data_IF_202753086382
#
_entry.id   IF_202753086382
#
_cell.length_a   1.000
_cell.length_b   1.000
_cell.length_c   1.000
_cell.angle_alpha   90.00
_cell.angle_beta   90.00
_cell.angle_gamma   90.00
#
_symmetry.space_group_name_H-M   'P 1'
#
loop_
_entity.id
_entity.type
_entity.pdbx_description
1 polymer ?
#
# COMPACT_ATOMS: atom_id res chain seq x y z
N UNK A 1 -0.80 3.76 55.03
CA UNK A 1 -0.54 2.99 53.87
C UNK A 1 1.25 3.16 53.40
N UNK A 2 1.69 1.84 53.22
CA UNK A 2 3.22 1.81 53.11
C UNK A 2 3.82 2.36 51.67
N UNK A 3 4.57 3.37 51.86
CA UNK A 3 5.15 4.06 50.84
C UNK A 3 5.77 2.96 49.42
N UNK A 4 6.13 1.88 49.81
CA UNK A 4 6.37 1.11 48.84
C UNK A 4 5.19 0.31 48.21
N UNK A 5 3.97 0.26 48.44
CA UNK A 5 2.98 -0.39 47.94
C UNK A 5 2.31 1.13 47.03
N UNK A 6 2.71 2.55 47.48
CA UNK A 6 2.14 3.46 46.85
C UNK A 6 3.39 3.66 45.66
N UNK A 7 4.35 3.18 46.19
CA UNK A 7 5.43 3.29 44.78
C UNK A 7 5.39 1.82 43.44
N UNK A 8 4.64 1.30 43.94
CA UNK A 8 4.37 -0.48 43.23
C UNK A 8 3.20 0.18 42.11
N UNK A 9 1.94 0.07 43.13
CA UNK A 9 0.82 0.74 42.34
C UNK A 9 1.17 2.07 41.12
N UNK A 10 2.19 3.10 41.32
CA UNK A 10 2.59 4.30 40.36
C UNK A 10 2.99 3.64 39.36
N UNK A 11 4.32 2.65 39.64
CA UNK A 11 4.44 1.97 38.63
C UNK A 11 3.41 1.02 37.34
N UNK A 12 2.88 -0.02 38.23
CA UNK A 12 2.15 -0.55 37.18
C UNK A 12 1.07 0.49 36.50
N UNK A 13 0.70 1.61 37.34
CA UNK A 13 -0.41 2.64 36.95
C UNK A 13 0.39 3.28 35.47
N UNK A 14 1.53 3.61 35.54
CA UNK A 14 2.49 3.61 34.70
C UNK A 14 2.80 2.59 33.39
N UNK A 15 2.67 1.95 34.07
CA UNK A 15 2.97 1.26 32.75
C UNK A 15 1.65 0.42 32.01
N UNK A 16 0.70 0.50 32.39
CA UNK A 16 -1.12 0.32 31.71
C UNK A 16 -0.82 1.90 30.59
N UNK A 17 -0.58 2.75 31.25
CA UNK A 17 -0.90 4.31 30.99
C UNK A 17 -0.29 4.19 29.46
N UNK A 18 1.15 3.50 29.53
CA UNK A 18 2.42 3.34 27.83
C UNK A 18 1.67 2.33 27.08
N UNK A 19 1.15 1.07 27.91
CA UNK A 19 0.39 0.16 27.16
C UNK A 19 -0.82 0.73 26.18
N UNK A 20 -1.45 1.09 27.19
CA UNK A 20 -2.89 1.91 26.17
C UNK A 20 -2.33 3.03 24.79
N UNK A 21 -1.55 4.37 25.03
CA UNK A 21 -0.56 4.67 24.39
C UNK A 21 -0.12 4.22 23.21
N UNK A 22 0.39 3.19 23.72
CA UNK A 22 0.65 2.06 21.94
C UNK A 22 -0.26 1.52 21.51
N UNK A 23 -1.71 1.30 21.83
CA UNK A 23 -2.57 0.80 21.32
C UNK A 23 -3.01 1.85 20.74
N UNK A 24 -3.00 3.10 21.03
CA UNK A 24 -3.95 4.12 20.53
C UNK A 24 -3.23 4.99 19.04
N UNK A 25 -1.72 4.22 18.94
CA UNK A 25 -1.23 4.61 17.87
C UNK A 25 -1.83 4.52 16.19
N UNK A 26 -2.59 5.27 16.13
CA UNK A 26 -2.91 5.29 14.57
C UNK A 26 -2.10 4.49 13.68
N UNK A 27 -2.51 3.55 12.63
CA UNK A 27 -1.43 3.22 11.96
C UNK A 27 -1.03 3.75 11.11
N UNK A 28 0.52 4.26 10.77
CA UNK A 28 0.65 5.34 9.71
C UNK A 28 -0.61 5.53 8.75
N UNK A 29 -0.93 6.40 8.11
CA UNK A 29 -1.86 7.30 7.24
C UNK A 29 -0.68 6.91 6.07
N UNK A 30 -0.30 6.06 5.78
CA UNK A 30 0.45 5.45 4.56
C UNK A 30 0.71 6.39 2.85
N UNK A 31 2.19 6.72 3.26
CA UNK A 31 2.29 7.59 2.28
C UNK A 31 1.93 7.99 1.15
N UNK A 32 1.50 8.83 0.56
CA UNK A 32 0.74 8.72 -0.50
C UNK A 32 2.15 9.01 -1.71
N UNK A 33 2.32 7.77 -2.67
CA UNK A 33 3.06 7.40 -3.65
C UNK A 33 2.47 7.38 -4.88
N UNK A 34 2.96 8.74 -5.84
CA UNK A 34 1.87 8.66 -6.96
C UNK A 34 0.78 8.90 -7.00
N UNK A 35 0.70 9.80 -6.66
CA UNK A 35 -0.96 10.77 -6.44
C UNK A 35 -1.85 9.48 -6.10
N UNK A 36 -1.40 8.25 -5.29
CA UNK A 36 -2.93 7.39 -4.50
C UNK A 36 -1.47 7.10 -3.30
N UNK A 37 -2.93 6.62 -2.52
CA UNK A 37 -1.83 5.92 -1.04
C UNK A 37 -1.73 4.63 -1.44
N UNK A 38 -0.69 4.20 -0.93
CA UNK A 38 0.10 3.07 -1.54
C UNK A 38 -0.75 1.80 -0.84
N UNK A 39 -1.43 1.85 -0.04
CA UNK A 39 -2.15 0.23 0.26
C UNK A 39 -3.36 0.67 -0.63
N UNK A 40 -3.80 1.54 -1.28
CA UNK A 40 -5.27 1.59 -2.29
C UNK A 40 -4.97 0.40 -3.37
N UNK A 41 -3.61 0.51 -3.82
CA UNK A 41 -2.74 -0.46 -4.27
C UNK A 41 -3.19 -1.93 -3.86
N UNK A 42 -3.77 -2.08 -2.92
CA UNK A 42 -4.23 -3.63 -2.47
C UNK A 42 -5.05 -3.96 -3.51
N UNK A 43 -6.12 -3.36 -3.36
CA UNK A 43 -7.10 -3.47 -3.96
C UNK A 43 -6.96 -4.33 -5.83
N UNK A 44 -5.42 -4.03 -6.46
CA UNK A 44 -5.17 -4.66 -7.56
C UNK A 44 -4.51 -5.78 -7.71
N UNK A 45 -4.62 -5.96 -6.01
CA UNK A 45 -3.35 -7.23 -5.86
C UNK A 45 -4.03 -8.88 -6.58
N UNK A 46 -5.08 -9.17 -6.69
CA UNK A 46 -5.88 -10.36 -6.96
C UNK A 46 -5.21 -10.29 -9.01
N UNK A 47 -5.42 -9.18 -9.39
CA UNK A 47 -5.76 -8.66 -11.16
C UNK A 47 -3.80 -8.81 -11.39
N UNK A 48 -3.13 -9.10 -10.69
CA UNK A 48 -1.39 -9.01 -10.76
C UNK A 48 -0.96 -10.29 -9.99
N UNK A 49 -1.36 -11.01 -9.51
CA UNK A 49 -0.90 -12.41 -8.83
C UNK A 49 -1.42 -13.73 -9.14
N UNK A 50 -0.19 -14.59 -9.30
CA UNK A 50 -0.66 -15.60 -9.96
C UNK A 50 -0.48 -15.67 -11.54
N UNK A 51 -0.40 -17.13 -11.81
CA UNK A 51 0.07 -17.47 -13.06
C UNK A 51 -1.00 -16.82 -14.35
N UNK A 52 -2.37 -17.04 -14.38
CA UNK A 52 -3.86 -16.50 -14.63
C UNK A 52 -4.32 -15.95 -13.99
N UNK A 53 -3.76 -14.43 -13.61
CA UNK A 53 -4.67 -13.74 -12.73
C UNK A 53 -6.46 -13.17 -13.14
N UNK A 54 -7.06 -13.09 -12.48
CA UNK A 54 -8.86 -12.91 -12.77
C UNK A 54 -8.74 -11.46 -13.02
N UNK A 55 -9.41 -10.94 -14.26
CA UNK A 55 -9.92 -9.65 -14.55
C UNK A 55 -9.69 -8.69 -13.47
N UNK A 56 -9.66 -7.36 -13.58
CA UNK A 56 -9.51 -6.43 -12.73
C UNK A 56 -10.65 -5.54 -11.78
N UNK A 57 -10.73 -6.17 -10.49
CA UNK A 57 -12.39 -5.30 -10.38
C UNK A 57 -12.15 -3.68 -10.51
N UNK A 58 -13.40 -3.09 -10.50
CA UNK A 58 -13.67 -1.85 -10.47
C UNK A 58 -12.53 -0.75 -9.61
N UNK A 59 -12.72 -1.28 -8.48
CA UNK A 59 -11.96 -0.45 -7.41
C UNK A 59 -10.47 -0.01 -7.40
N UNK A 60 -9.87 -1.46 -8.33
CA UNK A 60 -8.55 -1.26 -8.73
C UNK A 60 -8.71 -0.54 -9.89
N UNK A 61 -9.41 -0.51 -10.92
CA UNK A 61 -9.01 0.43 -12.22
C UNK A 61 -9.38 2.19 -12.01
N UNK A 62 -10.53 2.39 -11.15
CA UNK A 62 -10.48 3.67 -10.30
C UNK A 62 -9.45 4.28 -9.45
N UNK A 63 -8.20 3.46 -8.97
CA UNK A 63 -7.15 3.61 -7.99
C UNK A 63 -6.51 4.29 -9.13
N UNK A 64 -6.00 2.96 -10.33
CA UNK A 64 -5.06 3.51 -11.61
C UNK A 64 -5.62 4.69 -12.35
N UNK A 65 -6.59 4.86 -12.72
CA UNK A 65 -7.19 6.20 -13.00
C UNK A 65 -6.97 7.33 -12.33
N UNK A 66 -6.94 7.76 -11.18
CA UNK A 66 -6.50 8.62 -10.30
C UNK A 66 -4.84 8.49 -9.87
N UNK A 67 -4.36 7.64 -10.44
CA UNK A 67 -2.82 7.32 -9.83
C UNK A 67 -1.96 8.53 -10.93
N UNK A 68 -1.06 8.98 -10.87
CA UNK A 68 0.07 8.85 -11.46
C UNK A 68 0.99 7.78 -11.91
N UNK A 69 0.28 7.52 -13.33
CA UNK A 69 0.79 6.15 -14.47
C UNK A 69 1.99 6.74 -14.45
N UNK A 70 2.64 7.53 -14.61
CA UNK A 70 3.93 7.92 -15.01
C UNK A 70 5.25 7.53 -13.35
N UNK A 71 5.25 7.61 -12.58
CA UNK A 71 5.33 7.07 -11.35
C UNK A 71 5.61 6.35 -11.15
N UNK A 72 4.05 5.57 -10.93
CA UNK A 72 3.67 4.35 -10.61
C UNK A 72 4.44 3.42 -12.01
N UNK A 73 4.75 3.19 -12.81
CA UNK A 73 5.39 2.70 -13.45
C UNK A 73 6.93 2.86 -13.54
N UNK A 74 7.86 3.90 -12.96
CA UNK A 74 8.79 4.24 -12.79
C UNK A 74 9.21 3.54 -11.47
N UNK A 75 8.16 3.07 -10.46
CA UNK A 75 8.39 2.79 -9.05
C UNK A 75 7.76 1.47 -9.04
N UNK A 76 7.19 0.54 -9.98
CA UNK A 76 6.60 -0.41 -10.30
C UNK A 76 7.44 -1.67 -9.68
N UNK A 77 8.67 -1.76 -9.43
CA UNK A 77 9.43 -2.55 -9.05
C UNK A 77 9.36 -2.34 -7.04
N UNK A 78 9.44 -1.29 -6.49
CA UNK A 78 9.46 -0.67 -5.47
C UNK A 78 7.52 -0.73 -4.76
N UNK A 79 6.59 -0.80 -5.30
CA UNK A 79 5.53 -1.09 -5.20
C UNK A 79 4.80 -2.65 -4.66
N UNK A 80 4.94 -2.65 -3.52
CA UNK A 80 5.08 -4.19 -3.33
C UNK A 80 3.88 -5.12 -4.01
N UNK A 81 2.68 -4.57 -4.05
CA UNK A 81 1.44 -5.01 -5.05
C UNK A 81 2.11 -5.52 -6.18
N UNK A 82 2.64 -4.56 -6.77
CA UNK A 82 3.02 -4.53 -8.47
C UNK A 82 4.69 -5.25 -8.60
N UNK A 83 5.69 -5.34 -7.36
CA UNK A 83 6.96 -5.55 -7.36
C UNK A 83 7.07 -7.05 -8.06
N UNK A 84 6.30 -7.88 -7.75
CA UNK A 84 6.63 -9.17 -7.99
C UNK A 84 6.09 -9.53 -9.62
N UNK A 85 4.91 -9.14 -10.55
CA UNK A 85 5.14 -8.96 -11.49
C UNK A 85 4.91 -7.41 -12.57
N UNK A 86 5.55 -7.01 -12.25
CA UNK A 86 6.03 -5.61 -13.16
C UNK A 86 6.16 -5.58 -14.37
N UNK A 87 6.07 -6.50 -14.98
CA UNK A 87 5.74 -6.79 -15.99
C UNK A 87 4.30 -7.14 -16.65
N UNK A 88 3.15 -6.86 -15.87
CA UNK A 88 2.38 -7.21 -16.06
C UNK A 88 1.41 -5.83 -15.84
N UNK A 89 2.13 -4.75 -15.44
CA UNK A 89 1.63 -3.56 -14.88
C UNK A 89 0.99 -2.77 -16.44
N UNK A 90 1.62 -3.40 -17.41
CA UNK A 90 1.15 -2.57 -18.42
C UNK A 90 -0.42 -3.21 -19.39
N UNK A 91 -0.47 -4.76 -19.13
CA UNK A 91 -1.04 -5.23 -19.13
C UNK A 91 -2.76 -5.15 -18.40
N UNK A 92 -2.52 -4.92 -17.02
CA UNK A 92 -3.27 -4.23 -15.87
C UNK A 92 -3.80 -3.13 -16.44
N UNK A 93 -3.09 -1.79 -16.86
CA UNK A 93 -3.82 -0.37 -17.33
C UNK A 93 -4.53 -0.77 -18.42
N UNK A 94 -3.98 -2.09 -19.73
CA UNK A 94 -4.86 -1.61 -20.86
C UNK A 94 -6.23 -2.09 -20.16
N UNK A 95 -6.72 -3.40 -19.01
CA UNK A 95 -7.40 -4.25 -18.64
C UNK A 95 -8.25 -3.44 -18.24
N UNK A 96 -7.80 -2.00 -17.65
CA UNK A 96 -8.67 -0.75 -17.12
C UNK A 96 -9.25 0.29 -18.11
N UNK A 97 -9.46 0.15 -19.41
CA UNK A 97 -9.55 1.50 -20.23
C UNK A 97 -8.40 2.45 -20.61
N UNK A 98 -7.22 2.02 -19.58
CA UNK A 98 -6.21 3.31 -19.56
C UNK A 98 -5.28 3.09 -20.96
N UNK A 99 -5.95 3.81 -22.54
CA UNK A 99 -5.33 3.63 -23.64
C UNK A 99 -3.83 4.29 -23.52
N UNK A 100 -3.48 5.80 -23.06
CA UNK A 100 -2.43 5.88 -23.15
C UNK A 100 -1.06 5.54 -21.89
N UNK A 101 -0.66 4.55 -22.29
CA UNK A 101 0.37 3.74 -20.97
C UNK A 101 1.94 4.39 -21.03
N UNK A 102 2.19 5.16 -19.62
CA UNK A 102 3.87 6.31 -19.93
C UNK A 102 4.53 5.26 -20.92
N UNK A 103 6.04 6.47 -21.43
CA UNK A 103 7.01 5.58 -21.74
C UNK A 103 7.42 4.53 -20.73
N UNK A 104 7.54 5.15 -19.45
CA UNK A 104 7.88 4.39 -18.59
C UNK A 104 7.60 2.82 -18.09
N UNK A 105 6.37 2.86 -18.41
CA UNK A 105 5.74 1.30 -18.08
C UNK A 105 5.78 0.24 -19.42
N UNK A 106 6.35 1.23 -20.68
CA UNK A 106 6.88 0.20 -21.66
C UNK A 106 7.92 -0.67 -21.25
N UNK A 107 7.99 -1.93 -21.45
CA UNK A 107 9.11 -2.68 -21.22
C UNK A 107 10.52 -2.34 -22.00
N UNK A 108 11.29 -1.80 -21.16
CA UNK A 108 12.56 -1.63 -22.07
C UNK A 108 12.81 -3.15 -22.83
N UNK A 109 12.44 -3.02 -23.89
CA UNK A 109 13.11 -3.71 -24.93
C UNK A 109 14.33 -3.62 -25.27
N UNK A 110 15.45 -4.57 -24.49
CA UNK A 110 17.06 -5.02 -24.41
C UNK A 110 17.12 -6.00 -24.36
#
# INVERSE_FOLDING_TARGET
MDKNDTRTLVKYAALVIVFVALVLIEEPTSIPVCNINANTLEKCRSAVTGNNPPPPGEACCIVLQAANLECICKFKSHLPVLATKSSKVPDLLSKCGITTVPPACQASKN
#
